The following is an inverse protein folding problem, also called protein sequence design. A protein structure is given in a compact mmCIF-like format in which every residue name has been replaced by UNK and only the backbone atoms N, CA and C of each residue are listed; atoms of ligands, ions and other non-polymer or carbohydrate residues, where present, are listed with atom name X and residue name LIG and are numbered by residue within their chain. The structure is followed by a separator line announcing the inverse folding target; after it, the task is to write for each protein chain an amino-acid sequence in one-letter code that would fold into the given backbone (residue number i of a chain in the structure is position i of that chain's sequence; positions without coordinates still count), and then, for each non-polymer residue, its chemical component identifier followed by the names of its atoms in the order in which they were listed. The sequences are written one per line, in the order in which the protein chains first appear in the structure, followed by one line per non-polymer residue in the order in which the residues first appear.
data_IF_850813950841
#
_entry.id   IF_850813950841
#
_cell.length_a   1.000
_cell.length_b   1.000
_cell.length_c   1.000
_cell.angle_alpha   90.00
_cell.angle_beta   90.00
_cell.angle_gamma   90.00
#
_symmetry.space_group_name_H-M   'P 1'
#
loop_
_entity.id
_entity.type
_entity.pdbx_description
1 polymer ?
#
# COMPACT_ATOMS: atom_id res chain seq x y z
N UNK A 1 67.37 -4.27 -9.24
CA UNK A 1 66.15 -3.38 -8.81
C UNK A 1 65.00 -3.16 -9.14
N UNK A 2 64.46 -4.11 -10.02
CA UNK A 2 62.92 -4.41 -9.99
C UNK A 2 62.06 -4.95 -9.09
N UNK A 3 62.89 -6.13 -8.43
CA UNK A 3 61.93 -6.82 -7.16
C UNK A 3 61.86 -5.99 -5.74
N UNK A 4 62.87 -5.16 -5.50
CA UNK A 4 62.92 -4.32 -4.39
C UNK A 4 61.57 -2.86 -4.33
N UNK A 5 61.37 -2.71 -5.78
CA UNK A 5 60.61 -1.33 -6.14
C UNK A 5 58.76 -2.19 -6.16
N UNK A 6 58.93 -3.67 -6.33
CA UNK A 6 57.59 -4.49 -6.25
C UNK A 6 57.32 -4.51 -5.09
N UNK A 7 58.23 -4.89 -4.06
CA UNK A 7 57.84 -5.00 -2.96
C UNK A 7 57.37 -3.92 -2.01
N UNK A 8 58.43 -2.43 -2.31
CA UNK A 8 57.83 -1.62 -2.28
C UNK A 8 55.98 -1.45 -2.66
N UNK A 9 55.93 -1.66 -3.99
CA UNK A 9 54.58 -1.20 -4.41
C UNK A 9 53.39 -1.94 -3.58
N UNK A 10 53.81 -3.37 -3.65
CA UNK A 10 52.95 -4.73 -2.66
C UNK A 10 52.74 -3.80 -0.92
N UNK A 11 53.48 -3.27 -0.59
CA UNK A 11 53.54 -2.72 0.71
C UNK A 11 52.57 -1.65 0.81
N UNK A 12 52.60 -0.24 0.42
CA UNK A 12 52.03 0.39 0.08
C UNK A 12 49.90 0.13 -0.31
N UNK A 13 50.19 -0.83 -1.27
CA UNK A 13 49.07 -1.00 -1.57
C UNK A 13 48.34 -2.34 -0.47
N UNK A 14 49.44 -2.61 0.60
CA UNK A 14 48.45 -3.76 1.37
C UNK A 14 48.45 -2.59 2.68
N UNK A 15 48.83 -1.41 2.94
CA UNK A 15 48.69 -0.46 3.49
C UNK A 15 47.28 0.85 3.18
N UNK A 16 47.59 0.58 2.11
CA UNK A 16 46.07 1.20 1.50
C UNK A 16 45.13 0.42 1.90
N UNK A 17 44.71 -1.22 1.06
CA UNK A 17 43.53 -1.86 1.67
C UNK A 17 43.44 -2.13 2.86
N UNK A 18 44.40 -1.84 3.61
CA UNK A 18 43.95 -1.95 5.84
C UNK A 18 43.39 -0.92 5.58
N UNK A 19 43.54 0.69 5.67
CA UNK A 19 42.77 1.85 5.42
C UNK A 19 41.61 1.56 4.44
N UNK A 20 41.02 0.89 3.60
CA UNK A 20 40.18 1.52 2.93
C UNK A 20 39.27 -0.14 3.95
N UNK A 21 39.89 -1.33 4.15
CA UNK A 21 38.49 -2.25 4.81
C UNK A 21 38.30 -1.58 6.44
N UNK A 22 39.03 -0.72 7.08
CA UNK A 22 38.64 -0.18 7.96
C UNK A 22 37.53 0.85 7.75
N UNK A 23 37.69 1.74 7.05
CA UNK A 23 36.72 3.39 6.09
C UNK A 23 35.05 2.12 6.01
N UNK A 24 35.48 0.58 5.15
CA UNK A 24 34.10 -0.23 5.02
C UNK A 24 33.58 -0.63 6.37
N UNK A 25 34.21 -0.60 7.30
CA UNK A 25 33.76 -1.21 8.51
C UNK A 25 33.23 -0.27 9.31
N UNK A 26 33.48 0.75 9.28
CA UNK A 26 33.44 2.41 9.66
C UNK A 26 31.82 2.39 8.88
N UNK A 27 32.01 2.51 7.72
CA UNK A 27 30.21 2.42 6.71
C UNK A 27 29.42 1.56 6.68
N UNK A 28 30.02 0.33 7.19
CA UNK A 28 29.00 -0.65 7.40
C UNK A 28 28.25 -0.65 8.92
N UNK A 29 28.65 -0.29 9.59
CA UNK A 29 28.34 0.30 11.02
C UNK A 29 27.33 1.45 10.96
N UNK A 30 28.09 2.43 10.24
CA UNK A 30 27.17 3.59 9.94
C UNK A 30 25.52 3.08 9.22
N UNK A 31 25.97 2.47 8.23
CA UNK A 31 24.71 1.96 7.45
C UNK A 31 23.67 0.82 8.48
N UNK A 32 24.12 -0.04 9.43
CA UNK A 32 23.49 -1.23 10.34
C UNK A 32 22.93 0.10 11.39
N UNK A 33 23.46 1.38 11.98
CA UNK A 33 23.20 2.17 12.74
C UNK A 33 21.91 2.67 12.34
N UNK A 34 22.02 3.11 11.03
CA UNK A 34 21.25 4.57 10.29
C UNK A 34 19.74 3.63 9.87
N UNK A 35 20.06 2.26 9.68
CA UNK A 35 19.01 1.15 9.39
C UNK A 35 17.96 0.69 10.75
N UNK A 36 19.35 0.75 11.83
CA UNK A 36 17.93 0.91 13.16
C UNK A 36 17.43 1.88 13.46
N UNK A 37 18.16 2.72 13.37
CA UNK A 37 17.30 4.02 13.66
C UNK A 37 16.16 4.61 12.78
N UNK A 38 15.63 4.01 11.61
CA UNK A 38 14.94 4.20 10.44
C UNK A 38 14.09 3.41 10.10
N UNK A 39 14.13 2.42 10.39
CA UNK A 39 13.30 0.71 10.91
C UNK A 39 13.24 0.25 12.15
N UNK A 40 13.97 0.21 12.85
CA UNK A 40 13.84 0.28 14.42
C UNK A 40 12.20 -0.11 15.24
N UNK A 41 12.19 -0.79 15.99
CA UNK A 41 10.68 -0.74 16.26
C UNK A 41 10.94 0.51 17.67
N UNK A 42 10.05 1.25 17.88
CA UNK A 42 9.77 2.09 18.75
C UNK A 42 9.63 1.84 20.32
N UNK A 43 10.61 0.74 20.83
CA UNK A 43 10.50 0.34 22.18
C UNK A 43 12.16 1.03 22.41
N UNK A 44 12.22 1.87 23.09
CA UNK A 44 13.63 2.19 23.69
C UNK A 44 14.49 3.58 23.12
N UNK A 45 14.19 4.43 24.11
CA UNK A 45 15.04 5.75 23.51
C UNK A 45 16.35 5.70 24.17
N UNK A 46 17.27 5.04 23.01
CA UNK A 46 18.50 4.67 22.88
C UNK A 46 19.23 6.09 23.08
N UNK A 47 20.21 6.35 23.72
CA UNK A 47 21.25 8.02 24.28
C UNK A 47 21.41 7.86 22.93
N UNK A 48 21.49 9.37 22.47
CA UNK A 48 22.06 9.79 21.22
C UNK A 48 23.71 10.05 21.32
N UNK A 49 24.28 8.45 22.00
CA UNK A 49 26.01 8.70 21.57
C UNK A 49 26.58 7.38 21.50
N UNK A 50 26.69 7.36 20.31
CA UNK A 50 27.76 6.62 19.82
C UNK A 50 29.00 6.89 20.29
N UNK A 51 29.94 6.20 21.02
CA UNK A 51 31.09 6.69 22.13
C UNK A 51 32.35 6.42 20.73
N UNK A 52 32.12 6.78 19.67
CA UNK A 52 33.72 6.68 18.82
C UNK A 52 33.61 7.39 17.37
N UNK A 53 32.26 7.97 17.46
CA UNK A 53 32.72 9.08 16.14
C UNK A 53 33.25 10.32 17.03
N UNK A 54 34.36 10.69 16.07
CA UNK A 54 35.26 12.22 16.11
C UNK A 54 34.43 13.32 15.91
N UNK A 55 34.45 14.35 16.69
CA UNK A 55 33.51 15.34 16.90
C UNK A 55 33.63 16.27 15.85
N UNK A 56 34.49 15.79 14.73
CA UNK A 56 34.41 16.37 13.46
C UNK A 56 33.21 16.91 12.82
N UNK A 57 31.95 15.73 12.66
CA UNK A 57 31.12 15.23 11.63
C UNK A 57 29.63 15.33 12.50
N UNK A 58 29.67 15.82 14.23
CA UNK A 58 28.52 15.98 14.75
C UNK A 58 27.67 16.87 14.47
N UNK A 59 28.29 17.93 13.65
CA UNK A 59 27.20 18.74 13.53
C UNK A 59 26.61 18.50 12.23
N UNK A 60 27.17 18.09 11.28
CA UNK A 60 27.01 17.46 9.67
C UNK A 60 25.71 16.60 10.22
N UNK A 61 26.37 15.38 10.80
CA UNK A 61 25.50 14.17 11.01
C UNK A 61 23.71 14.71 11.79
N UNK A 62 24.11 15.74 12.98
CA UNK A 62 22.45 16.50 13.61
C UNK A 62 21.81 17.16 12.84
N UNK A 63 22.59 17.83 11.93
CA UNK A 63 21.72 18.19 10.34
C UNK A 63 21.20 16.99 9.26
N UNK A 64 22.05 16.29 9.38
CA UNK A 64 21.15 15.02 8.72
C UNK A 64 20.37 14.06 9.21
N UNK A 65 20.48 13.95 10.64
CA UNK A 65 18.85 13.67 11.65
C UNK A 65 17.59 14.30 11.64
N UNK A 66 18.09 15.73 11.28
CA UNK A 66 16.76 16.67 11.86
C UNK A 66 16.05 16.66 10.33
N UNK A 67 16.52 16.41 8.89
CA UNK A 67 16.35 16.24 8.11
C UNK A 67 15.61 14.80 8.01
N UNK A 68 16.26 14.10 8.45
CA UNK A 68 15.54 12.43 8.20
C UNK A 68 14.32 12.25 9.36
N UNK A 69 14.42 13.21 10.22
CA UNK A 69 13.41 12.82 11.31
C UNK A 69 11.92 13.92 10.83
N UNK A 70 12.20 14.75 10.05
CA UNK A 70 11.50 15.57 9.34
C UNK A 70 10.53 15.04 8.02
N UNK A 71 11.53 14.76 7.50
CA UNK A 71 10.78 13.97 6.14
C UNK A 71 10.45 12.62 6.81
N UNK A 72 10.61 11.75 7.69
CA UNK A 72 9.58 10.86 8.31
C UNK A 72 8.73 11.69 8.79
N UNK A 73 8.56 12.68 9.60
CA UNK A 73 7.11 12.94 10.48
C UNK A 73 6.00 13.56 9.16
N UNK A 74 6.80 14.08 7.85
CA UNK A 74 5.91 14.51 6.76
C UNK A 74 5.52 13.31 6.39
N UNK A 75 6.33 12.28 6.40
CA UNK A 75 5.35 10.77 5.24
C UNK A 75 4.50 10.42 6.64
N UNK A 76 4.88 10.36 7.40
CA UNK A 76 4.01 9.61 9.07
C UNK A 76 2.27 10.66 8.30
N UNK A 77 2.46 12.01 8.27
CA UNK A 77 1.43 12.97 8.68
C UNK A 77 0.59 12.57 7.52
N UNK A 78 1.45 11.95 5.85
CA UNK A 78 0.41 11.96 5.08
C UNK A 78 0.23 10.73 5.07
N UNK A 79 0.87 9.66 5.63
CA UNK A 79 -0.17 8.05 5.86
C UNK A 79 -1.17 8.22 5.99
N UNK A 80 -1.03 9.26 7.64
CA UNK A 80 -2.34 9.43 8.62
C UNK A 80 -3.13 10.40 8.07
N UNK A 81 -3.12 11.31 6.83
CA UNK A 81 -4.00 11.62 6.00
C UNK A 81 -4.56 10.89 5.22
N UNK A 82 -4.27 9.94 3.99
CA UNK A 82 -4.48 9.54 3.34
C UNK A 82 -5.38 7.99 4.50
N UNK A 83 -4.87 7.71 5.22
CA UNK A 83 -5.80 6.32 6.17
C UNK A 83 -6.93 7.01 6.89
N UNK A 84 -6.95 8.01 7.01
CA UNK A 84 -7.98 8.97 7.48
C UNK A 84 -9.31 9.08 6.19
N UNK A 85 -8.95 9.77 4.98
CA UNK A 85 -9.55 9.77 4.06
C UNK A 85 -9.86 8.86 3.06
N UNK A 86 -9.43 7.45 3.72
CA UNK A 86 -9.91 5.97 2.72
C UNK A 86 -10.38 5.45 3.50
N UNK A 87 -11.06 5.78 5.06
CA UNK A 87 -11.74 5.75 6.00
C UNK A 87 -12.89 6.15 6.16
N UNK A 88 -12.79 7.76 5.69
CA UNK A 88 -13.80 8.58 5.83
C UNK A 88 -14.66 7.57 4.37
N UNK A 89 -14.05 7.66 3.25
CA UNK A 89 -14.69 7.64 2.09
C UNK A 89 -15.31 6.51 1.73
N UNK A 90 -14.40 4.77 2.67
CA UNK A 90 -15.19 3.92 2.85
C UNK A 90 -16.13 4.10 3.97
N UNK A 91 -16.95 4.70 5.08
CA UNK A 91 -17.79 5.13 5.48
C UNK A 91 -19.04 5.31 4.55
N UNK A 92 -18.39 6.13 3.85
CA UNK A 92 -19.47 6.96 3.36
C UNK A 92 -20.34 6.24 1.30
N UNK A 93 -19.26 4.94 1.36
CA UNK A 93 -19.37 4.19 0.25
C UNK A 93 -20.56 3.10 0.82
N UNK A 94 -20.22 3.02 2.06
CA UNK A 94 -21.16 2.00 2.72
C UNK A 94 -22.45 2.36 3.05
N UNK A 95 -22.48 3.40 3.37
CA UNK A 95 -23.85 4.61 3.65
C UNK A 95 -24.69 4.48 2.34
N UNK A 96 -24.19 4.85 1.17
CA UNK A 96 -24.67 4.61 -0.66
C UNK A 96 -25.41 3.59 -0.88
N UNK A 97 -24.66 2.27 -0.22
CA UNK A 97 -24.96 1.11 -0.46
C UNK A 97 -26.27 0.61 0.75
N UNK A 98 -26.53 1.10 1.70
CA UNK A 98 -27.04 0.51 2.89
C UNK A 98 -28.65 0.00 2.35
N UNK A 99 -29.59 0.55 2.33
CA UNK A 99 -30.92 0.60 1.35
C UNK A 99 -30.45 -0.20 -0.07
N UNK A 100 -29.61 -0.76 -0.57
CA UNK A 100 -29.99 -1.62 -1.60
C UNK A 100 -29.51 -2.56 -1.59
N UNK A 101 -30.36 -3.78 -2.18
CA UNK A 101 -30.37 -5.48 -1.77
C UNK A 101 -28.84 -5.87 -2.28
N UNK A 102 -27.95 -6.63 -1.82
CA UNK A 102 -27.55 -8.05 -2.28
C UNK A 102 -28.16 -8.98 -3.08
N UNK A 103 -27.94 -8.65 -4.33
CA UNK A 103 -28.75 -9.81 -5.30
C UNK A 103 -27.48 -11.00 -5.70
N UNK A 104 -25.93 -10.60 -5.91
CA UNK A 104 -25.24 -11.39 -6.54
C UNK A 104 -23.93 -11.29 -5.87
N UNK A 105 -23.86 -12.75 -5.44
CA UNK A 105 -22.65 -12.94 -4.69
C UNK A 105 -20.86 -14.08 -5.06
N UNK A 106 -19.93 -12.86 -5.85
CA UNK A 106 -18.96 -14.31 -6.37
C UNK A 106 -17.81 -14.21 -5.30
N UNK A 107 -17.42 -15.67 -5.42
CA UNK A 107 -16.59 -15.93 -4.39
C UNK A 107 -15.19 -15.76 -5.39
N UNK A 108 -14.01 -15.50 -5.33
CA UNK A 108 -12.99 -15.40 -6.31
C UNK A 108 -11.84 -16.02 -5.18
N UNK A 109 -11.81 -17.38 -5.71
CA UNK A 109 -10.14 -17.78 -5.06
C UNK A 109 -8.92 -17.86 -5.85
N UNK A 110 -7.43 -17.61 -4.83
CA UNK A 110 -6.78 -17.91 -5.66
C UNK A 110 -6.39 -18.93 -6.71
N UNK A 111 -6.18 -18.98 -7.74
CA UNK A 111 -5.78 -19.96 -9.05
C UNK A 111 -4.18 -20.71 -8.40
N UNK A 112 -3.64 -19.71 -7.71
CA UNK A 112 -2.00 -20.44 -7.33
C UNK A 112 -1.84 -21.83 -6.14
N UNK A 113 -3.13 -20.61 -5.16
CA UNK A 113 -2.34 -21.44 -3.38
C UNK A 113 -3.02 -23.09 -3.68
N UNK A 114 -2.25 -24.29 -3.27
CA UNK A 114 -2.18 -25.46 -2.65
C UNK A 114 -2.91 -25.09 -1.37
N UNK A 115 -3.97 -24.88 -1.42
CA UNK A 115 -5.01 -25.33 -0.07
C UNK A 115 -4.33 -26.39 1.21
N UNK A 116 -3.98 -27.50 0.48
CA UNK A 116 -3.36 -28.12 1.30
C UNK A 116 -2.27 -27.37 2.61
N UNK A 117 -1.48 -26.62 1.81
CA UNK A 117 -0.17 -25.86 2.72
C UNK A 117 -0.81 -24.53 3.45
N UNK A 118 -1.89 -24.23 3.18
CA UNK A 118 -2.75 -22.82 3.60
C UNK A 118 -3.87 -22.87 4.18
N UNK A 119 -3.88 -22.11 5.57
CA UNK A 119 -5.22 -21.97 6.05
C UNK A 119 -6.15 -20.68 5.93
N UNK A 120 -7.16 -20.78 5.56
CA UNK A 120 -8.23 -19.46 5.67
C UNK A 120 -7.95 -19.09 7.09
N UNK A 121 -7.64 -17.58 6.61
CA UNK A 121 -7.47 -16.60 8.12
C UNK A 121 -9.17 -15.55 8.22
N UNK A 122 -9.29 -15.65 6.90
CA UNK A 122 -10.45 -14.00 6.83
C UNK A 122 -10.64 -14.20 5.49
N UNK A 123 -11.40 -13.23 5.00
CA UNK A 123 -11.90 -12.51 3.90
C UNK A 123 -12.09 -11.08 3.54
N UNK A 124 -11.84 -10.83 2.43
CA UNK A 124 -12.02 -9.31 2.16
C UNK A 124 -12.92 -9.52 0.71
N UNK A 125 -14.49 -8.57 1.70
CA UNK A 125 -15.45 -8.11 0.89
C UNK A 125 -15.27 -7.21 0.06
N UNK A 126 -15.77 -6.79 -1.34
CA UNK A 126 -15.61 -6.13 -1.88
C UNK A 126 -17.70 -5.82 -2.52
N UNK A 127 -17.80 -4.67 -2.07
CA UNK A 127 -19.30 -4.43 -2.33
C UNK A 127 -19.44 -3.08 -3.39
N UNK A 128 -19.65 -3.63 -4.87
CA UNK A 128 -20.34 -2.52 -6.00
C UNK A 128 -21.28 -2.83 -6.76
N UNK A 129 -21.93 -1.29 -7.27
CA UNK A 129 -23.59 -1.13 -7.58
C UNK A 129 -23.73 -1.81 -8.34
N UNK A 130 -24.50 -2.57 -9.38
CA UNK A 130 -24.81 -2.59 -10.40
C UNK A 130 -26.06 -2.24 -10.46
N UNK A 131 -26.55 -1.86 -11.70
CA UNK A 131 -27.71 -1.49 -12.67
C UNK A 131 -28.23 -2.76 -13.37
N UNK A 132 -29.72 -2.75 -13.16
CA UNK A 132 -30.28 -3.40 -13.91
C UNK A 132 -31.49 -2.06 -14.30
N UNK A 133 -32.24 -2.39 -15.32
CA UNK A 133 -33.70 -1.69 -15.45
C UNK A 133 -34.27 -1.72 -14.90
N UNK A 134 -34.47 -0.42 -14.12
CA UNK A 134 -35.87 -0.35 -13.10
C UNK A 134 -35.01 -0.57 -11.71
N UNK A 135 -34.07 -1.01 -10.91
CA UNK A 135 -33.25 -1.15 -10.30
C UNK A 135 -31.89 -1.04 -10.09
N UNK A 136 -31.24 -0.98 -8.80
CA UNK A 136 -29.64 -0.51 -8.46
C UNK A 136 -29.81 -1.87 -7.29
N UNK A 137 -28.72 -2.95 -7.49
CA UNK A 137 -28.54 -3.72 -6.77
C UNK A 137 -27.11 -3.72 -6.33
N UNK A 138 -26.52 -4.56 -5.07
CA UNK A 138 -25.02 -4.62 -4.59
C UNK A 138 -24.85 -5.88 -5.03
N UNK A 139 -23.73 -5.99 -5.83
CA UNK A 139 -22.74 -7.49 -6.06
C UNK A 139 -21.49 -7.41 -4.64
N UNK A 140 -21.54 -8.53 -4.26
CA UNK A 140 -20.73 -8.47 -3.29
C UNK A 140 -19.66 -9.64 -3.85
N UNK A 141 -18.13 -8.99 -3.59
CA UNK A 141 -16.86 -9.66 -4.47
C UNK A 141 -16.64 -10.27 -3.30
N UNK A 142 -16.26 -11.50 -2.84
CA UNK A 142 -15.53 -12.10 -1.96
C UNK A 142 -13.83 -13.12 -2.34
N UNK A 143 -13.24 -11.93 -1.54
CA UNK A 143 -11.63 -13.12 -1.98
C UNK A 143 -11.03 -13.60 -0.77
N UNK A 144 -11.25 -14.64 -0.27
CA UNK A 144 -10.65 -15.20 0.88
C UNK A 144 -9.20 -15.03 1.18
N UNK A 145 -8.82 -15.20 2.17
CA UNK A 145 -7.23 -14.45 2.63
C UNK A 145 -6.39 -15.78 2.92
N UNK A 146 -5.34 -16.56 2.85
CA UNK A 146 -5.07 -17.39 2.68
C UNK A 146 -3.89 -17.55 3.47
N UNK A 147 -3.24 -18.06 4.89
CA UNK A 147 -1.90 -17.70 5.44
C UNK A 147 -1.25 -19.21 5.62
N UNK A 148 -0.19 -19.27 5.28
CA UNK A 148 0.96 -20.74 5.68
C UNK A 148 0.39 -21.21 7.12
N UNK A 149 0.55 -22.56 6.60
CA UNK A 149 0.41 -23.16 7.86
C UNK A 149 1.22 -23.05 9.08
N UNK A 150 1.26 -23.05 10.11
CA UNK A 150 1.79 -22.88 11.29
C UNK A 150 3.34 -23.83 10.98
N UNK A 151 3.35 -24.75 10.30
CA UNK A 151 4.04 -25.82 10.58
C UNK A 151 4.70 -25.80 8.83
N UNK A 152 5.05 -24.30 8.98
CA UNK A 152 5.90 -24.39 7.51
C UNK A 152 6.39 -23.01 7.97
N UNK A 153 7.71 -22.87 8.00
CA UNK A 153 8.47 -21.76 8.67
C UNK A 153 8.79 -20.75 7.21
N UNK A 154 8.43 -21.31 6.21
CA UNK A 154 8.77 -20.81 4.89
C UNK A 154 7.95 -20.81 3.52
N UNK A 155 7.39 -20.01 3.00
CA UNK A 155 6.24 -20.12 1.91
C UNK A 155 7.05 -20.96 1.07
N UNK A 156 6.26 -21.84 0.07
CA UNK A 156 7.44 -22.15 -1.19
C UNK A 156 7.62 -21.24 -2.43
N UNK A 157 8.72 -21.73 -2.84
CA UNK A 157 9.10 -20.66 -4.23
C UNK A 157 8.33 -19.94 -4.92
N UNK A 158 8.08 -19.13 -4.87
CA UNK A 158 7.34 -17.88 -5.50
C UNK A 158 6.08 -17.46 -4.93
N UNK A 159 6.07 -17.69 -3.70
CA UNK A 159 4.25 -17.78 -3.13
C UNK A 159 4.66 -17.20 -2.10
N UNK A 160 3.83 -15.77 -1.55
CA UNK A 160 3.40 -15.19 -0.59
C UNK A 160 3.52 -15.44 1.31
N UNK A 161 3.60 -15.24 2.07
CA UNK A 161 3.31 -15.81 3.62
C UNK A 161 1.68 -16.05 3.60
N UNK A 162 0.81 -14.64 3.19
CA UNK A 162 -0.33 -14.68 3.01
C UNK A 162 -0.69 -14.42 1.36
N UNK A 163 -1.72 -15.61 0.82
CA UNK A 163 -2.34 -15.22 -0.56
C UNK A 163 -3.78 -15.05 -0.67
N UNK A 164 -4.15 -14.09 -1.38
CA UNK A 164 -5.30 -13.80 -1.63
C UNK A 164 -5.40 -13.90 -3.22
N UNK A 165 -6.62 -13.60 -3.80
CA UNK A 165 -7.08 -13.84 -5.37
C UNK A 165 -7.03 -11.93 -5.73
N UNK A 166 -6.51 -11.63 -6.76
CA UNK A 166 -6.03 -10.83 -7.52
C UNK A 166 -7.81 -9.69 -7.41
N UNK A 167 -7.75 -8.39 -7.15
CA UNK A 167 -9.13 -7.74 -7.20
C UNK A 167 -9.43 -8.07 -9.11
N UNK A 168 -10.44 -8.83 -9.57
CA UNK A 168 -11.02 -8.11 -10.69
C UNK A 168 -11.10 -6.66 -11.54
N UNK A 169 -10.58 -6.45 -12.79
CA UNK A 169 -10.89 -5.41 -13.38
C UNK A 169 -11.85 -4.70 -13.29
N UNK A 170 -11.63 -3.38 -12.71
CA UNK A 170 -13.05 -2.29 -12.46
C UNK A 170 -12.78 -1.46 -13.54
N UNK A 171 -13.81 -0.91 -14.17
CA UNK A 171 -13.47 0.37 -15.14
C UNK A 171 -12.80 1.26 -14.43
N UNK A 172 -12.88 1.80 -13.18
CA UNK A 172 -12.33 2.96 -12.40
C UNK A 172 -11.98 1.89 -11.04
N UNK A 173 -10.37 2.75 -11.10
CA UNK A 173 -9.74 2.09 -9.79
C UNK A 173 -10.92 2.30 -8.72
N UNK A 174 -10.73 1.85 -7.22
CA UNK A 174 -11.62 1.99 -6.12
C UNK A 174 -12.98 2.59 -5.96
N UNK A 175 -13.67 2.73 -7.78
CA UNK A 175 -14.95 2.86 -7.35
C UNK A 175 -16.12 1.64 -7.06
N UNK A 176 -17.26 2.54 -5.94
CA UNK A 176 -18.44 1.52 -5.79
C UNK A 176 -19.10 0.86 -7.21
N UNK A 177 -19.37 1.72 -8.27
CA UNK A 177 -20.02 1.79 -9.47
C UNK A 177 -19.32 0.42 -10.21
N UNK A 178 -20.23 -0.19 -10.80
CA UNK A 178 -20.07 -1.34 -11.71
C UNK A 178 -19.94 -0.94 -12.96
N UNK A 179 -19.56 -1.51 -13.93
CA UNK A 179 -19.28 -1.48 -15.08
C UNK A 179 -20.92 -0.93 -16.01
N UNK A 180 -21.88 -1.68 -15.44
CA UNK A 180 -23.98 -1.51 -15.63
C UNK A 180 -24.10 0.07 -15.40
N UNK A 181 -23.27 0.44 -14.01
CA UNK A 181 -24.00 1.77 -13.49
C UNK A 181 -23.36 2.77 -14.39
N UNK A 182 -22.36 2.28 -14.46
CA UNK A 182 -21.83 3.76 -15.15
C UNK A 182 -22.06 3.72 -16.33
N UNK A 183 -22.02 2.58 -17.34
CA UNK A 183 -23.16 2.88 -18.77
C UNK A 183 -23.94 3.18 -19.07
N UNK A 184 -25.07 2.98 -17.79
CA UNK A 184 -26.26 3.81 -17.33
C UNK A 184 -25.97 5.46 -17.26
N UNK A 185 -25.44 6.15 -16.51
CA UNK A 185 -24.59 7.10 -16.31
C UNK A 185 -24.64 8.02 -17.48
N UNK A 186 -23.37 7.28 -18.03
CA UNK A 186 -23.06 8.10 -19.61
C UNK A 186 -24.44 8.07 -20.44
N UNK A 187 -24.86 6.92 -20.38
CA UNK A 187 -25.95 6.95 -22.17
C UNK A 187 -27.34 7.85 -20.92
N UNK A 188 -27.50 8.12 -20.11
CA UNK A 188 -28.18 9.01 -19.60
C UNK A 188 -27.81 10.33 -20.07
N UNK A 189 -26.29 10.30 -19.26
CA UNK A 189 -25.54 11.95 -19.84
C UNK A 189 -25.92 12.40 -21.60
N UNK A 190 -25.32 11.59 -21.65
CA UNK A 190 -24.56 11.66 -23.50
C UNK A 190 -26.08 11.51 -24.37
N UNK A 191 -26.93 10.68 -24.09
CA UNK A 191 -28.21 10.18 -25.30
C UNK A 191 -29.01 10.81 -24.66
N UNK A 192 -29.94 10.94 -23.47
CA UNK A 192 -30.86 11.14 -22.72
C UNK A 192 -30.96 12.77 -22.25
N UNK A 193 -29.80 13.35 -22.34
CA UNK A 193 -29.76 15.12 -21.89
C UNK A 193 -29.76 15.13 -20.68
N UNK A 194 -29.97 13.86 -19.69
CA UNK A 194 -29.59 14.08 -18.18
C UNK A 194 -29.11 14.71 -17.48
N UNK A 195 -28.53 15.89 -16.90
CA UNK A 195 -28.12 16.37 -16.12
C UNK A 195 -27.49 15.48 -14.63
N UNK A 196 -26.86 15.41 -14.33
CA UNK A 196 -25.91 14.80 -13.11
C UNK A 196 -27.08 14.99 -11.61
N UNK A 197 -27.42 16.30 -11.63
CA UNK A 197 -28.70 16.30 -10.31
C UNK A 197 -29.67 15.71 -10.28
N UNK A 198 -30.09 15.61 -11.29
CA UNK A 198 -31.42 14.83 -12.16
C UNK A 198 -31.28 13.30 -12.23
N UNK A 199 -30.28 12.72 -12.50
CA UNK A 199 -29.56 11.38 -12.64
C UNK A 199 -29.69 10.83 -10.83
N UNK A 200 -28.70 11.40 -9.78
CA UNK A 200 -29.04 11.65 -8.78
C UNK A 200 -30.21 11.53 -7.60
N UNK A 201 -31.46 11.93 -8.20
CA UNK A 201 -32.19 12.08 -7.89
C UNK A 201 -33.23 10.94 -8.19
N UNK A 202 -33.09 10.32 -9.46
CA UNK A 202 -33.63 9.29 -9.34
C UNK A 202 -33.20 7.58 -8.90
N UNK A 203 -31.61 7.92 -8.71
CA UNK A 203 -30.73 6.69 -8.05
C UNK A 203 -31.03 6.83 -6.47
N UNK A 204 -31.61 8.43 -5.87
CA UNK A 204 -31.85 8.17 -4.46
C UNK A 204 -33.14 7.87 -4.51
N UNK A 205 -34.45 7.70 -5.40
CA UNK A 205 -35.56 6.86 -4.88
C UNK A 205 -35.14 5.29 -5.35
N UNK A 206 -34.15 4.94 -6.35
CA UNK A 206 -33.73 3.63 -5.96
C UNK A 206 -33.06 3.33 -5.16
N UNK A 207 -33.07 4.07 -3.90
CA UNK A 207 -32.03 3.56 -2.49
C UNK A 207 -31.06 3.90 -2.43
N UNK A 208 -30.21 4.37 -3.33
CA UNK A 208 -28.48 5.21 -3.96
C UNK A 208 -28.93 6.30 -2.73
N UNK A 209 -28.81 6.18 -1.70
CA UNK A 209 -28.32 7.70 -0.70
C UNK A 209 -27.20 8.17 -0.82
N UNK A 210 -26.69 9.32 -0.48
CA UNK A 210 -25.92 10.01 -0.64
C UNK A 210 -24.58 10.40 -1.12
N UNK A 211 -24.85 9.55 -3.13
CA UNK A 211 -24.32 10.18 -3.92
C UNK A 211 -24.51 11.59 -4.68
N UNK A 212 -23.44 12.13 -4.92
CA UNK A 212 -23.05 13.61 -4.86
C UNK A 212 -22.69 13.72 -6.59
N UNK A 213 -22.62 15.28 -7.38
CA UNK A 213 -22.27 15.42 -8.16
C UNK A 213 -20.85 15.25 -8.64
N UNK A 214 -19.93 15.67 -7.41
CA UNK A 214 -18.71 15.88 -7.51
C UNK A 214 -17.70 14.04 -7.04
N UNK A 215 -18.87 13.15 -6.90
CA UNK A 215 -18.77 11.82 -6.91
C UNK A 215 -19.25 11.16 -8.32
N UNK A 216 -20.20 11.86 -9.03
CA UNK A 216 -19.96 11.37 -10.25
C UNK A 216 -19.29 11.54 -10.93
N UNK A 217 -18.92 13.20 -11.14
CA UNK A 217 -17.64 13.94 -11.97
C UNK A 217 -16.30 12.81 -11.92
N UNK A 218 -16.33 12.61 -10.69
CA UNK A 218 -15.22 11.92 -9.90
C UNK A 218 -14.90 10.34 -10.65
N UNK A 219 -16.16 10.09 -10.71
CA UNK A 219 -15.63 8.56 -12.04
C UNK A 219 -15.40 8.41 -13.19
N UNK A 220 -15.23 9.89 -14.20
CA UNK A 220 -15.27 9.84 -15.22
C UNK A 220 -14.28 10.98 -15.58
N UNK A 221 -13.36 11.28 -14.63
CA UNK A 221 -11.93 12.44 -14.64
C UNK A 221 -11.11 10.80 -15.21
#
# INVERSE_FOLDING_TARGET
TSVASLSAINKKQAEQNEKLQERIKELTAQVAWLNRQLFGRKAEKLPVYAPNMPDLFADEFAGLQRKAEEKRDEAVEKMEKESAEEKKQKRQNRKMMEDLPVLETEVIEPDSVDLSLYRRIGEEVTRVVKHKPGMLYVKEIIRPKYALKDNMRLPPEGQKGVEMAPMPLMPVDKCIAYTSLLAEILLQKYEYHVPFYRQIQQYRHLGMKGLTESTLDGWFK
#
